data_IF_155911955974
#
_entry.id   IF_155911955974
#
_cell.length_a   1.000
_cell.length_b   1.000
_cell.length_c   1.000
_cell.angle_alpha   90.00
_cell.angle_beta   90.00
_cell.angle_gamma   90.00
#
_symmetry.space_group_name_H-M   'P 1'
#
loop_
_entity.id
_entity.type
_entity.pdbx_description
1 polymer ?
#
# COMPACT_ATOMS: atom_id res chain seq x y z
N UNK A 1 8.88 -16.52 -5.25
CA UNK A 1 9.95 -15.48 -5.24
C UNK A 1 9.43 -13.87 -5.03
N UNK A 2 10.08 -13.47 -3.86
CA UNK A 2 9.38 -12.13 -3.43
C UNK A 2 9.83 -11.15 -4.62
N UNK A 3 9.42 -10.86 -4.94
CA UNK A 3 9.52 -9.53 -6.24
C UNK A 3 10.01 -8.12 -5.73
N UNK A 4 10.90 -8.13 -5.06
CA UNK A 4 11.50 -6.74 -4.14
C UNK A 4 12.14 -5.76 -5.10
N UNK A 5 12.27 -6.03 -6.34
CA UNK A 5 13.05 -5.29 -7.55
C UNK A 5 12.63 -4.11 -8.08
N UNK A 6 10.45 -4.28 -8.48
CA UNK A 6 10.00 -3.87 -8.80
C UNK A 6 9.47 -2.61 -7.94
N UNK A 7 10.23 -2.32 -6.58
CA UNK A 7 9.46 -1.32 -5.74
C UNK A 7 10.44 -0.12 -6.04
N UNK A 8 10.43 0.62 -7.15
CA UNK A 8 11.31 2.37 -7.21
C UNK A 8 10.10 2.83 -8.33
N UNK A 9 11.07 4.19 -8.25
CA UNK A 9 10.09 5.41 -8.63
C UNK A 9 9.86 5.21 -10.19
N UNK A 10 11.03 4.18 -11.07
CA UNK A 10 10.64 3.91 -12.12
C UNK A 10 9.41 2.90 -12.38
N UNK A 11 8.80 2.72 -11.64
CA UNK A 11 7.79 1.33 -11.76
C UNK A 11 6.71 1.98 -11.40
N UNK A 12 6.97 2.57 -10.35
CA UNK A 12 5.36 3.34 -9.40
C UNK A 12 6.41 4.78 -9.35
N UNK A 13 5.77 5.52 -10.33
CA UNK A 13 5.91 7.03 -10.10
C UNK A 13 4.62 7.75 -8.97
N UNK A 14 5.18 7.84 -8.08
CA UNK A 14 4.26 8.16 -6.85
C UNK A 14 5.04 9.47 -6.09
N UNK A 15 4.47 10.33 -5.74
CA UNK A 15 4.94 11.16 -4.90
C UNK A 15 5.48 11.01 -3.11
N UNK A 16 6.79 11.20 -3.10
CA UNK A 16 7.18 10.52 -1.86
C UNK A 16 7.49 9.07 -1.59
N UNK A 17 7.66 8.75 -1.15
CA UNK A 17 7.88 7.04 -0.88
C UNK A 17 6.80 6.70 -1.25
N UNK A 18 7.17 4.69 -1.81
CA UNK A 18 6.03 3.98 -1.93
C UNK A 18 5.25 3.52 -0.78
N UNK A 19 4.07 3.41 -1.02
CA UNK A 19 2.96 2.93 0.01
C UNK A 19 1.99 2.54 -0.45
N UNK A 20 1.90 1.06 0.40
CA UNK A 20 0.93 -0.24 -0.25
C UNK A 20 -0.10 -0.48 0.59
N UNK A 21 -0.78 -0.77 0.12
CA UNK A 21 -2.39 -1.71 1.00
C UNK A 21 -2.31 -3.11 0.85
N UNK A 22 -2.77 -4.51 1.77
CA UNK A 22 -3.03 -5.32 1.02
C UNK A 22 -4.03 -5.80 1.74
N UNK A 23 -5.33 -5.40 1.53
CA UNK A 23 -6.54 -5.73 2.01
C UNK A 23 -6.98 -6.77 2.76
N UNK A 24 -6.71 -7.74 1.02
CA UNK A 24 -7.29 -8.79 0.75
C UNK A 24 -6.65 -9.58 0.12
N UNK A 25 -6.64 -10.54 -0.16
CA UNK A 25 -6.35 -11.79 -1.27
C UNK A 25 -6.55 -10.77 -3.09
N UNK A 26 -5.53 -10.99 -3.73
CA UNK A 26 -5.57 -10.30 -5.10
C UNK A 26 -5.55 -8.88 -5.00
N UNK A 27 -5.51 -8.22 -3.96
CA UNK A 27 -5.60 -6.64 -3.60
C UNK A 27 -4.31 -6.40 -3.43
N UNK A 28 -3.84 -5.42 -4.31
CA UNK A 28 -2.92 -4.32 -3.93
C UNK A 28 -3.28 -3.01 -4.31
N UNK A 29 -3.13 -1.93 -3.24
CA UNK A 29 -2.99 -1.11 -3.73
C UNK A 29 -1.72 0.14 -3.21
N UNK A 30 -1.84 1.00 -4.33
CA UNK A 30 -0.49 1.60 -4.45
C UNK A 30 -0.34 3.00 -4.61
N UNK A 31 0.17 3.99 -3.62
CA UNK A 31 0.08 5.55 -3.45
C UNK A 31 1.35 5.82 -3.22
N UNK A 32 1.40 7.45 -3.12
CA UNK A 32 3.15 7.96 -2.45
C UNK A 32 2.66 8.62 -1.10
N UNK A 33 3.79 8.41 -0.05
CA UNK A 33 3.49 8.93 1.16
C UNK A 33 3.21 10.53 1.46
N UNK A 34 3.61 10.91 0.10
CA UNK A 34 3.30 12.54 0.11
C UNK A 34 2.12 13.24 -0.56
N UNK A 35 1.68 12.04 -1.40
CA UNK A 35 0.09 12.12 -1.79
C UNK A 35 -1.13 12.06 -0.80
N UNK A 36 -1.42 12.94 0.02
CA UNK A 36 -1.76 13.19 1.30
C UNK A 36 -3.69 12.93 1.28
N UNK A 37 -4.19 13.06 -0.19
CA UNK A 37 -5.63 13.01 -0.76
C UNK A 37 -6.00 11.35 -1.33
N UNK A 38 -4.74 10.91 -1.80
CA UNK A 38 -4.97 9.56 -2.12
C UNK A 38 -4.66 8.76 -0.68
N UNK A 39 -3.30 8.82 0.35
CA UNK A 39 -3.61 8.27 1.34
C UNK A 39 -5.01 8.24 2.33
N UNK A 40 -5.88 9.38 2.23
CA UNK A 40 -7.09 9.44 2.74
C UNK A 40 -7.87 8.36 1.98
N UNK A 41 -7.70 8.04 1.01
CA UNK A 41 -8.77 7.45 0.09
C UNK A 41 -7.92 6.23 -0.11
N UNK A 42 -7.37 6.27 0.13
CA UNK A 42 -6.82 4.40 0.43
C UNK A 42 -7.06 4.26 1.70
N UNK A 43 -6.65 4.63 2.91
CA UNK A 43 -6.83 3.98 4.00
C UNK A 43 -8.47 3.81 3.79
N UNK A 44 -9.41 4.25 3.75
CA UNK A 44 -10.78 4.28 3.67
C UNK A 44 -11.07 2.75 2.60
N UNK A 45 -10.41 2.75 1.32
CA UNK A 45 -11.01 1.67 0.69
C UNK A 45 -10.22 0.55 1.40
N UNK A 46 -9.10 0.39 1.94
CA UNK A 46 -8.41 -0.64 2.90
C UNK A 46 -9.43 -1.38 3.76
N UNK A 47 -9.80 -0.25 4.55
CA UNK A 47 -11.02 -0.53 5.20
C UNK A 47 -12.11 -1.28 5.00
N UNK A 48 -12.81 -0.48 4.30
CA UNK A 48 -14.08 -1.00 3.56
C UNK A 48 -14.12 -2.36 3.24
N UNK A 49 -12.75 -3.02 2.99
CA UNK A 49 -12.46 -4.04 1.63
C UNK A 49 -12.17 -4.55 2.90
N UNK A 50 -11.31 -4.86 4.26
CA UNK A 50 -11.43 -5.26 5.05
C UNK A 50 -12.24 -5.73 5.68
N UNK A 51 -13.31 -4.84 6.04
CA UNK A 51 -14.59 -5.44 6.30
C UNK A 51 -15.79 -5.73 6.25
N UNK A 52 -15.28 -5.99 5.03
CA UNK A 52 -16.10 -6.60 3.58
C UNK A 52 -16.06 -7.36 2.86
N UNK A 53 -14.64 -7.72 3.18
CA UNK A 53 -13.96 -8.68 2.09
C UNK A 53 -13.98 -10.29 2.52
N UNK A 54 -14.46 -11.23 1.48
CA UNK A 54 -13.82 -12.61 2.12
C UNK A 54 -12.05 -12.46 1.63
N UNK A 55 -11.44 -13.63 2.62
CA UNK A 55 -10.23 -13.85 2.38
C UNK A 55 -9.35 -12.39 2.78
N UNK A 56 -9.26 -11.41 3.74
CA UNK A 56 -8.91 -10.91 4.68
C UNK A 56 -7.30 -10.67 4.80
N UNK A 57 -6.99 -10.05 5.05
CA UNK A 57 -5.56 -9.95 5.00
C UNK A 57 -5.30 -8.58 6.25
N UNK A 58 -5.00 -7.20 6.20
CA UNK A 58 -5.12 -6.33 6.63
C UNK A 58 -5.12 -4.97 6.32
N UNK A 59 -6.14 -4.60 6.99
CA UNK A 59 -5.99 -2.83 6.50
C UNK A 59 -4.96 -1.84 6.80
N UNK A 60 -3.72 -2.46 7.42
CA UNK A 60 -2.47 -1.47 7.74
C UNK A 60 -2.21 -1.34 5.98
N UNK A 61 -1.60 0.19 6.20
CA UNK A 61 -0.66 0.71 5.09
C UNK A 61 0.90 0.56 5.54
N UNK A 62 1.90 -0.29 4.60
CA UNK A 62 3.22 -0.19 4.46
C UNK A 62 3.76 0.60 3.68
N UNK A 63 5.01 1.52 4.32
CA UNK A 63 5.71 2.39 3.14
C UNK A 63 7.00 1.79 2.90
N UNK A 64 7.52 1.86 1.70
CA UNK A 64 8.68 0.85 1.41
C UNK A 64 9.96 1.69 1.41
N UNK A 65 10.98 1.56 2.40
CA UNK A 65 11.67 2.58 2.78
C UNK A 65 13.18 1.64 2.77
N UNK A 66 14.55 2.22 2.01
CA UNK A 66 15.79 1.38 2.46
C UNK A 66 15.77 -0.48 1.95
N UNK A 67 14.67 -0.85 1.52
CA UNK A 67 14.72 -1.86 0.88
C UNK A 67 13.58 -2.87 1.78
N UNK A 68 12.80 -2.07 2.81
CA UNK A 68 11.85 -2.35 3.65
C UNK A 68 10.65 -2.12 3.62
N UNK A 69 9.52 -3.03 3.68
CA UNK A 69 8.12 -2.65 3.92
C UNK A 69 8.16 -2.18 5.50
N UNK A 70 7.68 -1.08 5.79
CA UNK A 70 7.13 -1.12 7.82
C UNK A 70 5.78 -0.17 7.60
N UNK A 71 5.36 -0.54 8.62
CA UNK A 71 4.05 -0.09 8.89
C UNK A 71 3.93 1.45 8.67
N UNK A 72 2.96 2.08 8.06
CA UNK A 72 2.71 3.62 7.76
C UNK A 72 1.76 3.85 8.83
N UNK A 73 2.38 4.88 10.05
CA UNK A 73 2.00 5.40 11.34
C UNK A 73 0.47 6.32 10.90
#
# INVERSE_FOLDING_TARGET
MILLDIWSKEHFDVKGDIVVGIPARDVLLVTGSEDTENLVKMRKIAADIFETGAHIITDSLFVFRSGIFQILE
#
